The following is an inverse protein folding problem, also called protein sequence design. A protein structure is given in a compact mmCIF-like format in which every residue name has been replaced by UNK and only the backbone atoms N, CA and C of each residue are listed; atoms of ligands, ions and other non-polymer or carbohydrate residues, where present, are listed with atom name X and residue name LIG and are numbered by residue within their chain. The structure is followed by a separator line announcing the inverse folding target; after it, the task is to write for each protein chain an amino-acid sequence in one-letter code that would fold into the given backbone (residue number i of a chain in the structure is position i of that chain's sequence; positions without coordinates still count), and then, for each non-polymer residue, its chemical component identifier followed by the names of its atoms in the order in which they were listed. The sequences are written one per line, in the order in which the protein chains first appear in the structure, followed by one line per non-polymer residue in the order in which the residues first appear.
data_IF_130621974562
#
_entry.id   IF_130621974562
#
_cell.length_a   1.000
_cell.length_b   1.000
_cell.length_c   1.000
_cell.angle_alpha   90.00
_cell.angle_beta   90.00
_cell.angle_gamma   90.00
#
_symmetry.space_group_name_H-M   'P 1'
#
loop_
_entity.id
_entity.type
_entity.pdbx_description
1 polymer ?
#
# COMPACT_ATOMS: atom_id res chain seq x y z
N UNK A 1 -19.69 9.97 -6.46
CA UNK A 1 -19.16 9.48 -5.23
C UNK A 1 -18.63 7.90 -5.58
N UNK A 2 -17.57 8.08 -5.48
CA UNK A 2 -16.97 6.58 -5.73
C UNK A 2 -16.96 5.90 -4.06
N UNK A 3 -17.80 5.00 -4.34
CA UNK A 3 -18.19 4.23 -3.05
C UNK A 3 -17.72 2.91 -2.99
N UNK A 4 -17.03 3.05 -3.91
CA UNK A 4 -16.08 1.51 -3.80
C UNK A 4 -14.47 1.70 -2.71
N UNK A 5 -14.46 0.96 -2.18
CA UNK A 5 -13.39 0.81 -1.06
C UNK A 5 -11.82 1.12 -1.79
N UNK A 6 -10.84 1.05 -1.42
CA UNK A 6 -9.54 1.41 -2.02
C UNK A 6 -9.12 0.11 -1.81
N UNK A 7 -8.83 -0.70 -3.16
CA UNK A 7 -8.04 -2.03 -3.45
C UNK A 7 -5.98 -2.31 -2.81
N UNK A 8 -6.27 -2.89 -2.00
CA UNK A 8 -4.63 -3.06 -1.54
C UNK A 8 -3.75 -3.51 -2.56
N UNK A 9 -4.15 -3.63 -3.77
CA UNK A 9 -3.33 -4.59 -4.32
C UNK A 9 -3.05 -5.93 -4.39
N UNK A 10 -3.91 -7.01 -3.68
CA UNK A 10 -3.64 -7.82 -2.87
C UNK A 10 -5.00 -8.61 -2.58
N UNK A 11 -5.20 -9.44 -3.81
CA UNK A 11 -6.75 -10.09 -4.38
C UNK A 11 -6.98 -10.60 -2.56
N UNK A 12 -6.76 -11.83 -2.33
CA UNK A 12 -7.04 -11.96 -0.61
C UNK A 12 -7.55 -11.34 0.33
N UNK A 13 -6.56 -10.60 0.46
CA UNK A 13 -6.59 -9.20 1.57
C UNK A 13 -7.98 -8.48 1.13
N UNK A 14 -8.32 -8.23 -0.21
CA UNK A 14 -9.48 -7.31 -0.46
C UNK A 14 -10.71 -8.25 -0.26
N UNK A 15 -10.59 -9.59 -0.49
CA UNK A 15 -11.58 -10.51 -0.34
C UNK A 15 -11.71 -10.51 1.02
N UNK A 16 -10.93 -10.31 1.95
CA UNK A 16 -10.94 -10.38 3.29
C UNK A 16 -11.29 -8.88 3.88
N UNK A 17 -11.15 -8.14 3.68
CA UNK A 17 -12.16 -6.94 3.53
C UNK A 17 -12.89 -6.44 3.27
N UNK A 18 -13.87 -6.92 1.90
CA UNK A 18 -14.92 -6.66 1.19
C UNK A 18 -14.46 -5.79 -0.17
N UNK A 19 -13.77 -5.68 -0.66
CA UNK A 19 -13.21 -5.13 -1.51
C UNK A 19 -12.39 -4.12 -1.83
N UNK A 20 -11.18 -4.31 -0.17
CA UNK A 20 -10.31 -2.97 -0.24
C UNK A 20 -10.70 -2.65 1.01
N UNK A 21 -9.76 -1.25 1.79
CA UNK A 21 -9.99 -0.40 2.87
C UNK A 21 -10.97 -0.11 2.48
N UNK A 22 -11.42 0.04 3.65
CA UNK A 22 -13.31 1.09 3.57
C UNK A 22 -12.66 2.83 3.89
N UNK A 23 -13.71 3.15 2.93
CA UNK A 23 -13.84 4.77 3.12
C UNK A 23 -14.33 5.43 4.38
N UNK A 24 -14.29 6.41 4.76
CA UNK A 24 -15.15 7.13 5.84
C UNK A 24 -14.25 6.34 7.15
N UNK A 25 -13.23 5.66 7.32
CA UNK A 25 -12.84 4.93 8.58
C UNK A 25 -11.35 5.18 8.61
N UNK A 26 -10.93 4.25 9.38
CA UNK A 26 -9.49 3.84 9.91
C UNK A 26 -9.21 2.40 9.78
N UNK A 27 -8.62 2.23 8.66
CA UNK A 27 -8.21 0.44 8.92
C UNK A 27 -6.55 0.69 9.42
N UNK A 28 -6.20 -0.36 10.75
CA UNK A 28 -5.33 -0.10 11.88
C UNK A 28 -4.50 -1.81 11.21
N UNK A 29 -3.14 -1.75 10.65
CA UNK A 29 -2.61 -2.62 10.30
C UNK A 29 -1.37 -2.80 11.49
N UNK A 30 -1.41 -3.85 11.73
CA UNK A 30 -0.45 -4.15 13.19
C UNK A 30 0.44 -5.22 13.02
N UNK A 31 1.26 -5.81 13.52
CA UNK A 31 2.21 -6.89 14.09
C UNK A 31 3.89 -6.68 14.14
N UNK A 32 4.06 -7.75 13.76
CA UNK A 32 5.97 -7.97 14.04
C UNK A 32 6.22 -6.62 13.38
N UNK A 33 7.96 -6.80 13.40
CA UNK A 33 8.72 -6.51 12.25
C UNK A 33 8.85 -7.18 11.00
N UNK A 34 8.95 -6.71 9.69
CA UNK A 34 8.58 -7.58 8.77
C UNK A 34 7.91 -8.38 8.97
N UNK A 35 5.93 -8.05 9.28
CA UNK A 35 5.10 -8.74 9.14
C UNK A 35 4.28 -8.25 7.77
N UNK A 36 5.24 -7.49 6.59
CA UNK A 36 4.62 -7.03 5.78
C UNK A 36 3.58 -5.28 5.63
N UNK A 37 3.46 -4.78 6.94
CA UNK A 37 2.72 -3.42 7.06
C UNK A 37 3.11 -2.92 6.10
N UNK A 38 3.55 -1.69 6.22
CA UNK A 38 4.57 -0.76 5.24
C UNK A 38 4.47 -1.70 3.57
N UNK A 39 4.67 -3.09 3.46
CA UNK A 39 4.46 -3.30 2.03
C UNK A 39 3.00 -3.74 1.92
N UNK A 40 2.21 -3.78 2.30
CA UNK A 40 0.89 -3.39 2.06
C UNK A 40 0.30 -2.06 2.22
N UNK A 41 0.60 -1.06 3.18
CA UNK A 41 0.14 0.20 2.63
C UNK A 41 0.91 0.56 1.13
N UNK A 42 2.13 0.68 0.94
CA UNK A 42 2.58 0.86 -0.44
C UNK A 42 2.25 0.25 -1.57
N UNK A 43 1.57 -0.91 -1.71
CA UNK A 43 0.87 -1.98 -2.72
C UNK A 43 -0.60 -1.34 -2.65
N UNK A 44 -1.30 -0.29 -1.61
CA UNK A 44 -2.35 0.17 -1.43
C UNK A 44 -2.31 1.66 -2.22
N UNK A 45 -1.14 2.44 -1.52
CA UNK A 45 -0.84 3.35 -2.59
C UNK A 45 -0.68 3.30 -3.68
N UNK A 46 0.41 2.58 -4.27
CA UNK A 46 0.46 2.46 -5.63
C UNK A 46 -0.81 1.92 -6.67
N UNK A 47 -1.36 1.10 -6.05
CA UNK A 47 -2.75 0.77 -6.73
C UNK A 47 -4.02 2.01 -6.41
N UNK A 48 -3.87 2.94 -5.83
CA UNK A 48 -4.77 3.36 -5.60
C UNK A 48 -4.50 4.55 -6.89
N UNK A 49 -2.78 5.13 -6.80
CA UNK A 49 -2.52 6.24 -7.57
C UNK A 49 -2.45 5.72 -9.05
N UNK A 50 -2.39 4.46 -9.34
CA UNK A 50 -2.42 3.82 -10.70
C UNK A 50 -3.83 3.71 -11.95
N UNK A 51 -4.74 3.87 -10.01
CA UNK A 51 -6.37 3.79 -10.80
C UNK A 51 -6.52 5.27 -11.13
N UNK A 52 -6.04 6.14 -10.42
CA UNK A 52 -6.14 7.39 -11.21
C UNK A 52 -6.48 8.77 -9.62
N UNK A 53 -6.36 7.85 -8.52
CA UNK A 53 -6.49 8.45 -7.08
C UNK A 53 -5.26 9.21 -6.67
N UNK A 54 -5.75 10.12 -5.82
CA UNK A 54 -4.34 10.39 -4.81
C UNK A 54 -4.57 10.73 -3.30
N UNK A 55 -3.19 9.99 -3.11
CA UNK A 55 -2.44 9.48 -1.64
C UNK A 55 -1.36 10.65 -0.92
N UNK A 56 -1.77 10.79 -0.03
CA UNK A 56 -0.91 11.12 1.23
C UNK A 56 -0.29 10.27 1.89
N UNK A 57 1.11 9.81 2.27
CA UNK A 57 1.87 8.80 2.62
C UNK A 57 2.49 9.92 3.68
N UNK A 58 2.15 9.42 5.07
CA UNK A 58 3.17 10.07 6.03
C UNK A 58 3.69 9.05 6.30
N UNK A 59 5.44 9.15 6.20
CA UNK A 59 6.47 8.11 6.55
C UNK A 59 7.06 8.44 7.37
N UNK A 60 7.43 7.42 9.07
CA UNK A 60 8.26 8.06 9.89
C UNK A 60 9.33 7.00 10.28
N UNK A 61 9.23 5.61 9.57
CA UNK A 61 10.00 4.74 9.24
C UNK A 61 11.37 4.94 8.16
N UNK A 62 11.34 5.72 7.15
CA UNK A 62 12.06 5.73 6.21
C UNK A 62 11.71 4.70 5.20
N UNK A 63 10.70 5.28 3.94
CA UNK A 63 10.37 3.83 3.26
C UNK A 63 11.56 4.15 2.29
N UNK A 64 12.15 2.69 1.70
CA UNK A 64 12.83 2.88 0.80
C UNK A 64 12.14 3.35 -0.44
N UNK A 65 12.97 4.23 -1.12
CA UNK A 65 12.98 4.98 -2.68
C UNK A 65 12.59 3.38 -3.46
N UNK A 66 13.76 3.01 -3.60
CA UNK A 66 14.34 1.86 -4.61
C UNK A 66 12.93 0.92 -4.52
N UNK A 67 12.30 0.76 -2.94
CA UNK A 67 10.95 -0.55 -3.08
C UNK A 67 9.79 0.34 -3.55
N UNK A 68 9.83 1.83 -3.30
CA UNK A 68 8.62 2.15 -3.76
C UNK A 68 8.51 2.64 -5.54
N UNK A 69 10.05 2.54 -6.02
CA UNK A 69 10.52 2.55 -7.33
C UNK A 69 10.28 1.13 -8.20
N UNK A 70 10.41 0.27 -7.79
CA UNK A 70 10.31 -1.58 -7.65
C UNK A 70 8.18 -1.47 -8.16
N UNK A 71 7.68 -1.40 -6.83
CA UNK A 71 5.79 -1.31 -6.72
C UNK A 71 5.93 -0.85 -8.32
N UNK A 72 5.96 0.48 -8.22
CA UNK A 72 5.45 1.09 -9.53
C UNK A 72 5.40 1.15 -10.62
N UNK A 73 7.02 0.54 -11.14
CA UNK A 73 7.42 -0.57 -12.27
C UNK A 73 6.96 -1.44 -12.66
N UNK A 74 6.49 -2.19 -11.50
CA UNK A 74 5.48 -3.81 -11.05
C UNK A 74 4.49 -3.49 -12.02
N UNK A 75 3.93 -2.47 -11.29
CA UNK A 75 2.84 -2.15 -11.96
C UNK A 75 2.11 -1.48 -12.74
N UNK A 76 2.88 -1.09 -13.31
CA UNK A 76 2.78 0.04 -14.57
C UNK A 76 3.32 -1.12 -15.77
N UNK A 77 4.19 -2.04 -15.23
CA UNK A 77 4.91 -2.24 -16.52
C UNK A 77 4.17 -3.91 -16.83
N UNK A 78 3.53 -4.21 -16.08
CA UNK A 78 1.90 -5.39 -16.31
C UNK A 78 1.11 -5.11 -17.30
N UNK A 79 1.63 -4.87 -18.08
CA UNK A 79 0.70 -4.47 -19.46
C UNK A 79 0.49 -5.35 -19.88
N UNK A 80 -0.91 -6.23 -19.93
CA UNK A 80 -0.87 -7.76 -20.32
C UNK A 80 -0.84 -8.24 -22.11
N UNK A 81 -0.56 -6.95 -23.05
CA UNK A 81 -0.11 -6.95 -23.59
C UNK A 81 1.38 -6.88 -24.29
N UNK A 82 1.77 -6.63 -23.33
CA UNK A 82 3.93 -6.85 -23.65
C UNK A 82 4.24 -8.18 -22.83
N UNK A 83 3.35 -9.32 -21.98
CA UNK A 83 3.52 -10.15 -21.75
C UNK A 83 3.64 -11.30 -22.84
N UNK A 84 3.50 -11.29 -23.65
CA UNK A 84 3.30 -12.30 -25.25
C UNK A 84 4.37 -12.16 -25.30
N UNK A 85 5.46 -11.59 -25.52
CA UNK A 85 6.68 -11.39 -26.70
C UNK A 85 8.22 -12.08 -25.72
N UNK A 86 8.25 -12.24 -24.99
CA UNK A 86 9.21 -13.47 -24.17
C UNK A 86 8.90 -15.25 -24.20
N UNK A 87 9.06 -15.26 -25.50
CA UNK A 87 9.37 -16.98 -25.93
C UNK A 87 10.53 -17.40 -26.88
N UNK A 88 11.70 -17.63 -26.02
CA UNK A 88 12.57 -18.07 -26.69
C UNK A 88 13.33 -17.40 -28.20
N UNK A 89 14.59 -16.88 -28.14
CA UNK A 89 15.71 -16.37 -28.44
C UNK A 89 16.45 -17.78 -28.36
N UNK A 90 16.42 -19.00 -28.36
CA UNK A 90 17.67 -20.36 -28.98
C UNK A 90 18.44 -19.73 -29.80
N UNK A 91 19.37 -19.50 -29.37
CA UNK A 91 20.80 -19.72 -30.56
C UNK A 91 20.81 -20.83 -30.73
N UNK A 92 21.15 -20.50 -32.35
CA UNK A 92 21.20 -21.45 -33.04
C UNK A 92 22.76 -20.58 -34.43
N UNK A 93 23.90 -20.90 -34.35
CA UNK A 93 24.74 -20.47 -35.37
C UNK A 93 25.04 -21.14 -36.50
N UNK A 94 25.48 -20.19 -37.46
CA UNK A 94 25.67 -20.63 -38.41
C UNK A 94 26.17 -19.81 -39.50
N UNK A 95 26.93 -19.45 -40.55
CA UNK A 95 27.55 -18.40 -40.99
C UNK A 95 27.27 -18.90 -42.75
N UNK A 96 27.13 -17.28 -43.19
CA UNK A 96 27.23 -16.17 -44.14
C UNK A 96 27.14 -17.07 -45.65
N UNK A 97 26.56 -16.55 -46.55
CA UNK A 97 27.55 -14.91 -47.37
C UNK A 97 26.42 -14.24 -48.14
N UNK A 98 26.87 -12.73 -48.16
CA UNK A 98 26.85 -11.87 -49.12
C UNK A 98 26.19 -12.32 -50.59
N UNK A 99 25.11 -10.83 -50.62
CA UNK A 99 24.83 -10.32 -52.06
C UNK A 99 24.24 -9.13 -52.23
N UNK A 100 24.57 -7.83 -52.15
CA UNK A 100 24.21 -6.80 -52.92
C UNK A 100 23.03 -6.31 -52.93
N UNK A 101 22.88 -4.76 -53.51
CA UNK A 101 22.13 -4.13 -54.09
C UNK A 101 20.95 -3.06 -53.69
N UNK A 102 20.52 -2.33 -53.69
CA UNK A 102 20.50 -1.03 -53.76
C UNK A 102 18.96 -0.49 -54.30
N UNK A 103 18.47 0.54 -54.01
CA UNK A 103 17.04 0.90 -53.55
C UNK A 103 16.30 1.35 -54.26
N UNK A 104 14.62 1.06 -53.99
CA UNK A 104 13.67 2.25 -54.50
C UNK A 104 12.73 2.67 -54.20
N UNK A 105 13.02 4.16 -53.46
CA UNK A 105 11.53 5.04 -53.28
C UNK A 105 10.46 4.77 -53.50
N UNK A 106 9.52 4.60 -53.09
CA UNK A 106 8.16 5.34 -53.23
C UNK A 106 7.58 5.51 -51.64
N UNK A 107 7.07 6.74 -51.95
CA UNK A 107 6.46 7.06 -50.97
C UNK A 107 4.64 7.18 -51.33
N UNK A 108 4.24 6.63 -50.19
CA UNK A 108 2.41 6.25 -50.27
C UNK A 108 2.33 7.42 -48.31
N UNK A 109 1.59 8.29 -48.98
CA UNK A 109 1.25 9.05 -47.04
C UNK A 109 -0.75 8.47 -47.22
N UNK A 110 -0.66 8.30 -46.01
CA UNK A 110 -1.98 7.87 -45.17
C UNK A 110 -1.77 6.47 -44.23
N UNK A 111 -1.51 6.35 -43.41
CA UNK A 111 -1.48 5.84 -42.52
C UNK A 111 -2.64 6.72 -41.32
N UNK A 112 -3.87 6.34 -41.38
CA UNK A 112 -4.45 7.23 -40.27
C UNK A 112 -4.00 6.67 -39.19
N UNK A 113 -3.79 7.22 -38.45
CA UNK A 113 -3.55 7.29 -37.17
C UNK A 113 -4.90 6.83 -36.55
N UNK A 114 -5.74 5.40 -36.01
CA UNK A 114 -6.76 5.19 -34.99
C UNK A 114 -5.58 5.38 -33.78
N UNK A 115 -6.31 6.67 -33.09
CA UNK A 115 -6.57 7.05 -32.10
C UNK A 115 -7.70 6.10 -30.96
N UNK A 116 -7.03 5.04 -30.80
CA UNK A 116 -8.08 4.98 -29.65
C UNK A 116 -6.87 3.76 -28.04
N UNK A 117 -6.16 4.94 -28.51
CA UNK A 117 -4.77 4.99 -27.07
C UNK A 117 -5.46 4.68 -25.39
N UNK A 118 -5.57 3.86 -25.51
CA UNK A 118 -5.67 3.20 -24.00
C UNK A 118 -4.05 3.58 -23.65
N UNK A 119 -3.91 4.93 -23.09
CA UNK A 119 -2.59 5.46 -22.43
C UNK A 119 -2.69 5.15 -21.13
N UNK A 120 -1.68 3.87 -20.87
CA UNK A 120 -1.68 3.64 -19.40
C UNK A 120 -0.81 4.38 -18.60
N UNK A 121 -1.51 4.86 -17.77
CA UNK A 121 -0.54 5.95 -17.30
C UNK A 121 1.04 5.49 -17.01
N UNK A 122 2.04 6.52 -17.25
CA UNK A 122 3.11 5.85 -16.89
C UNK A 122 3.43 6.28 -15.77
N UNK A 123 4.73 5.52 -15.68
CA UNK A 123 5.29 5.57 -13.82
C UNK A 123 5.30 7.37 -13.39
N UNK A 124 6.04 8.36 -14.17
CA UNK A 124 5.83 9.36 -13.26
C UNK A 124 3.95 10.16 -13.21
N UNK A 125 3.44 9.60 -14.18
CA UNK A 125 2.19 10.45 -13.98
C UNK A 125 1.72 9.84 -12.43
N UNK A 126 1.88 8.21 -12.28
CA UNK A 126 1.17 7.61 -10.90
C UNK A 126 1.98 8.16 -10.14
N UNK A 127 3.04 8.65 -9.72
CA UNK A 127 4.49 9.02 -8.93
C UNK A 127 3.76 10.35 -8.97
N UNK A 128 3.14 10.56 -9.60
CA UNK A 128 3.00 12.59 -9.19
C UNK A 128 1.52 12.38 -8.48
N UNK A 129 0.54 11.28 -7.64
CA UNK A 129 -0.41 11.48 -7.40
C UNK A 129 0.04 10.75 -6.05
N UNK A 130 1.02 10.71 -5.54
CA UNK A 130 1.33 10.04 -4.23
C UNK A 130 2.26 11.27 -3.60
N UNK A 131 1.64 11.98 -2.74
CA UNK A 131 2.05 12.72 -2.02
C UNK A 131 2.95 12.10 -1.03
N UNK A 132 4.54 12.24 -0.47
CA UNK A 132 5.25 11.61 0.66
C UNK A 132 5.56 12.83 1.30
N UNK A 133 5.11 12.51 2.77
CA UNK A 133 5.96 13.47 3.80
C UNK A 133 6.71 12.76 4.73
N UNK A 134 7.92 13.19 5.26
CA UNK A 134 8.60 12.68 6.08
C UNK A 134 8.78 13.28 7.31
N UNK A 135 8.21 12.52 8.22
CA UNK A 135 8.49 12.60 9.61
C UNK A 135 10.07 12.46 10.49
N UNK A 136 10.38 12.93 11.07
CA UNK A 136 11.49 12.41 11.61
C UNK A 136 12.03 12.27 13.13
N UNK A 137 10.37 12.95 13.95
CA UNK A 137 10.46 12.78 15.10
C UNK A 137 8.69 13.01 15.53
N UNK A 138 8.34 12.62 16.78
CA UNK A 138 6.97 12.92 17.03
C UNK A 138 6.14 14.29 17.14
N UNK A 139 6.62 15.43 16.82
CA UNK A 139 6.01 16.84 16.19
C UNK A 139 5.49 16.82 15.07
N UNK A 140 7.20 16.50 14.17
CA UNK A 140 7.16 16.38 12.76
C UNK A 140 5.70 15.50 12.19
N UNK A 141 5.90 14.68 12.99
CA UNK A 141 4.31 13.82 12.91
C UNK A 141 3.15 14.14 12.98
N UNK A 142 3.32 14.83 13.84
CA UNK A 142 1.60 15.49 14.33
C UNK A 142 1.66 16.57 13.56
N UNK A 143 2.42 17.18 12.99
CA UNK A 143 1.95 18.44 12.12
C UNK A 143 2.01 17.81 10.55
N UNK A 144 2.31 17.04 10.54
CA UNK A 144 2.39 16.05 8.72
C UNK A 144 0.98 15.79 8.79
N UNK A 145 0.37 15.17 9.76
CA UNK A 145 -0.94 15.01 10.15
C UNK A 145 -2.14 15.90 10.09
N UNK A 146 -1.73 17.58 10.77
CA UNK A 146 -2.78 17.91 10.79
C UNK A 146 -2.25 18.69 9.25
N UNK A 147 -1.66 19.02 8.75
CA UNK A 147 -1.38 19.35 7.34
C UNK A 147 -1.82 18.56 6.17
N UNK A 148 -2.04 17.19 6.28
CA UNK A 148 -2.85 16.08 5.31
C UNK A 148 -4.25 16.63 5.53
N UNK A 149 -4.77 17.58 5.65
CA UNK A 149 -6.53 17.75 5.84
C UNK A 149 -6.10 19.06 4.63
N UNK A 150 -5.02 19.60 3.68
CA UNK A 150 -4.85 20.81 3.46
C UNK A 150 -5.20 19.46 1.36
N UNK A 151 -5.09 18.25 1.61
CA UNK A 151 -4.90 17.72 1.02
C UNK A 151 -6.05 16.61 0.33
N UNK A 152 -6.74 16.63 1.98
CA UNK A 152 -8.03 15.55 2.24
C UNK A 152 -9.26 15.75 1.03
N UNK A 153 -9.52 16.96 0.45
CA UNK A 153 -10.69 17.23 -0.57
C UNK A 153 -10.30 16.21 -1.82
N UNK A 154 -9.15 16.26 -1.76
CA UNK A 154 -8.73 15.30 -3.57
C UNK A 154 -8.24 14.12 -2.93
N UNK A 155 -7.59 13.74 -2.04
CA UNK A 155 -6.89 12.61 -1.69
C UNK A 155 -8.37 11.35 -1.48
N UNK A 156 -7.56 10.23 -1.81
CA UNK A 156 -8.61 9.10 -1.25
C UNK A 156 -8.18 8.19 -0.60
N UNK A 157 -6.63 8.34 -0.63
CA UNK A 157 -5.97 7.36 0.34
C UNK A 157 -5.19 8.23 1.46
N UNK A 158 -5.15 8.23 2.75
CA UNK A 158 -4.03 8.74 3.63
C UNK A 158 -3.29 7.37 4.25
N UNK A 159 -2.25 7.70 4.05
CA UNK A 159 -1.61 6.74 4.80
C UNK A 159 -0.55 7.04 6.09
N UNK A 160 -0.29 6.61 7.00
CA UNK A 160 0.40 6.94 8.28
C UNK A 160 1.27 5.83 8.72
N UNK A 161 2.58 5.68 8.38
CA UNK A 161 3.80 4.71 8.43
C UNK A 161 4.21 5.09 9.38
N UNK A 162 4.96 4.63 10.59
CA UNK A 162 3.81 4.69 11.56
C UNK A 162 3.20 5.06 12.25
N UNK A 163 2.14 5.06 13.02
CA UNK A 163 1.55 5.47 14.24
C UNK A 163 2.11 5.93 15.25
N UNK A 164 2.77 4.87 15.61
CA UNK A 164 3.60 4.48 16.84
C UNK A 164 5.17 4.69 16.78
N UNK A 165 6.00 4.77 15.54
CA UNK A 165 6.96 5.00 15.37
C UNK A 165 7.76 5.45 16.22
N UNK A 166 7.51 7.12 16.72
CA UNK A 166 8.37 7.92 17.71
C UNK A 166 7.86 7.74 19.19
N UNK A 167 6.62 6.94 19.49
CA UNK A 167 6.07 6.94 21.10
C UNK A 167 6.73 5.64 21.80
N UNK A 168 7.27 5.07 21.26
CA UNK A 168 8.75 4.49 22.23
C UNK A 168 9.13 5.18 22.82
N UNK A 169 9.61 6.21 21.99
CA UNK A 169 11.20 6.98 22.75
C UNK A 169 10.57 8.47 23.35
N UNK A 170 9.51 8.60 23.00
CA UNK A 170 8.76 9.36 24.10
C UNK A 170 8.42 8.83 25.45
N UNK A 171 8.00 7.67 25.35
CA UNK A 171 8.04 7.25 26.60
C UNK A 171 9.09 6.62 27.66
N UNK A 172 9.84 7.79 27.22
CA UNK A 172 11.39 7.40 28.54
C UNK A 172 11.20 8.44 29.76
N UNK A 173 10.35 9.25 30.12
CA UNK A 173 9.72 9.82 31.45
C UNK A 173 9.01 9.61 31.98
N UNK A 174 8.73 9.57 33.39
CA UNK A 174 8.20 9.24 34.50
C UNK A 174 7.12 10.40 33.86
N UNK A 175 5.49 9.75 33.53
CA UNK A 175 4.46 10.55 33.39
C UNK A 175 3.88 10.80 31.66
N UNK A 176 5.42 10.66 30.98
CA UNK A 176 5.03 11.01 29.69
C UNK A 176 4.52 9.68 28.65
N UNK A 177 4.20 8.62 29.23
CA UNK A 177 3.05 7.74 28.68
C UNK A 177 2.12 7.82 28.17
N UNK A 178 1.20 8.85 29.19
CA UNK A 178 -0.48 9.09 29.00
C UNK A 178 -0.45 10.27 27.94
N UNK A 179 0.61 11.04 27.84
CA UNK A 179 1.12 12.45 27.07
C UNK A 179 0.98 12.13 25.48
N UNK A 180 2.45 10.94 25.27
CA UNK A 180 2.18 10.62 23.90
C UNK A 180 0.93 9.66 23.67
N UNK A 181 -0.01 8.53 24.10
CA UNK A 181 -0.74 7.86 23.56
C UNK A 181 -1.99 9.28 23.48
N UNK A 182 -2.36 10.05 24.03
CA UNK A 182 -3.51 11.46 24.06
C UNK A 182 -2.83 12.08 22.62
N UNK A 183 -1.44 12.22 22.31
CA UNK A 183 -1.39 12.75 21.23
C UNK A 183 -1.25 11.71 20.36
N UNK A 184 -0.98 10.69 20.15
CA UNK A 184 -1.17 9.81 19.11
C UNK A 184 -2.95 9.26 18.73
N UNK A 185 -3.33 9.51 20.06
CA UNK A 185 -4.98 9.69 19.67
C UNK A 185 -5.88 10.72 18.96
N UNK A 186 -5.55 11.50 19.56
CA UNK A 186 -5.34 13.42 18.68
C UNK A 186 -5.16 13.05 17.41
N UNK A 187 -4.18 12.29 16.52
CA UNK A 187 -3.86 12.45 15.32
C UNK A 187 -4.74 11.40 14.86
N UNK A 188 -4.49 10.10 15.50
CA UNK A 188 -6.01 9.65 14.90
C UNK A 188 -7.25 9.67 14.64
N UNK A 189 -7.83 10.55 15.51
CA UNK A 189 -8.79 10.76 15.73
C UNK A 189 -9.09 11.80 14.59
N UNK A 190 -8.24 13.13 14.65
CA UNK A 190 -8.27 13.59 13.49
C UNK A 190 -8.21 13.16 11.98
N UNK A 191 -7.59 11.89 11.63
CA UNK A 191 -7.48 11.38 10.42
C UNK A 191 -8.43 10.82 9.92
N UNK A 192 -9.45 10.02 11.03
CA UNK A 192 -10.93 9.38 11.20
C UNK A 192 -12.09 10.91 10.39
N UNK A 193 -11.46 12.16 11.26
CA UNK A 193 -12.73 13.01 11.00
C UNK A 193 -12.11 13.09 9.75
N UNK A 194 -11.11 13.56 8.68
CA UNK A 194 -10.85 13.58 7.47
C UNK A 194 -11.41 12.72 6.88
N UNK A 195 -11.27 11.51 7.19
CA UNK A 195 -11.68 10.16 6.42
C UNK A 195 -13.47 10.09 6.57
N UNK A 196 -14.02 10.66 7.32
CA UNK A 196 -15.53 10.59 7.30
C UNK A 196 -16.17 11.76 6.49
N UNK A 197 -15.38 13.36 6.50
CA UNK A 197 -15.77 14.53 5.90
C UNK A 197 -15.50 14.56 4.67
N UNK A 198 -14.50 13.63 3.62
CA UNK A 198 -13.82 13.87 2.77
C UNK A 198 -14.31 12.29 1.64
N UNK A 199 -14.96 11.26 2.76
CA UNK A 199 -15.14 10.01 2.02
C UNK A 199 -14.23 9.29 1.65
N UNK A 200 -12.54 9.46 2.28
CA UNK A 200 -11.28 9.03 2.18
C UNK A 200 -11.00 7.56 2.89
N UNK A 201 -10.47 6.90 2.48
CA UNK A 201 -9.78 6.13 3.49
C UNK A 201 -8.09 5.97 4.02
N UNK A 202 -8.22 5.78 5.24
CA UNK A 202 -7.26 6.02 6.28
C UNK A 202 -6.66 4.69 6.36
N UNK A 203 -5.29 4.70 6.06
CA UNK A 203 -4.72 3.50 6.44
C UNK A 203 -3.20 4.03 7.75
N UNK A 204 -3.47 3.18 8.49
CA UNK A 204 -2.30 3.33 9.55
C UNK A 204 -1.77 2.03 10.24
N UNK A 205 -0.20 2.17 10.23
CA UNK A 205 0.71 1.12 10.39
C UNK A 205 0.84 1.18 12.25
N UNK A 206 0.54 0.01 12.59
CA UNK A 206 1.25 0.00 14.23
C UNK A 206 2.04 -1.37 14.50
N UNK A 207 2.89 -0.57 15.53
CA UNK A 207 3.98 -1.84 16.03
C UNK A 207 3.29 -2.60 16.94
N UNK A 208 3.60 -4.00 17.80
CA UNK A 208 3.47 -4.52 18.54
C UNK A 208 4.05 -4.37 20.02
N UNK A 209 3.34 -4.64 21.25
CA UNK A 209 4.49 -5.02 22.03
C UNK A 209 3.86 -6.59 22.74
N UNK A 210 4.78 -7.13 23.63
CA UNK A 210 4.79 -8.32 24.38
C UNK A 210 4.03 -7.89 25.59
N UNK A 211 2.90 -8.35 25.33
CA UNK A 211 2.08 -8.62 26.99
C UNK A 211 2.91 -9.25 27.08
N UNK A 212 2.89 -8.76 29.02
CA UNK A 212 3.62 -9.43 30.39
C UNK A 212 2.44 -10.39 31.02
N UNK A 213 1.50 -10.03 31.06
CA UNK A 213 0.30 -10.91 31.02
C UNK A 213 -0.08 -12.00 30.21
N UNK A 214 0.64 -11.94 28.88
CA UNK A 214 -0.33 -13.00 28.29
C UNK A 214 0.78 -13.60 27.35
N UNK A 215 0.94 -14.90 26.83
CA UNK A 215 1.77 -15.17 25.61
C UNK A 215 1.64 -14.39 24.25
N UNK A 216 0.61 -13.41 24.41
CA UNK A 216 0.33 -12.21 23.22
C UNK A 216 0.82 -11.33 22.70
N UNK A 217 1.20 -10.95 21.95
CA UNK A 217 1.32 -9.69 21.06
C UNK A 217 0.34 -8.83 20.81
N UNK A 218 -0.19 -7.16 21.41
CA UNK A 218 -0.82 -5.96 20.98
C UNK A 218 -0.54 -5.10 20.40
N UNK A 219 -1.30 -4.66 19.28
CA UNK A 219 -1.29 -3.32 19.14
C UNK A 219 -0.57 -2.58 20.19
N UNK A 220 0.21 -1.81 19.96
CA UNK A 220 0.99 -0.43 21.05
C UNK A 220 -0.40 0.80 20.86
N UNK A 221 -0.31 1.12 21.99
CA UNK A 221 -1.46 1.94 22.53
C UNK A 221 -3.05 1.12 22.52
N UNK A 222 -3.00 -0.08 22.39
CA UNK A 222 -3.95 -1.07 22.47
C UNK A 222 -5.67 -0.97 22.76
N UNK A 223 -6.27 -0.50 23.20
CA UNK A 223 -8.07 -0.37 23.16
C UNK A 223 -8.17 0.86 22.82
N UNK A 224 -7.47 1.21 23.42
CA UNK A 224 -7.52 3.19 23.18
C UNK A 224 -7.55 3.19 21.75
N UNK A 225 -6.15 2.98 20.83
CA UNK A 225 -6.45 3.32 19.50
C UNK A 225 -7.14 2.25 18.54
N UNK A 226 -7.61 1.09 18.92
CA UNK A 226 -8.66 -0.06 18.55
C UNK A 226 -10.05 0.67 18.28
N UNK A 227 -10.33 1.60 19.77
CA UNK A 227 -11.60 2.34 19.94
C UNK A 227 -12.25 3.23 18.96
N UNK A 228 -10.55 3.76 18.44
CA UNK A 228 -11.21 5.03 16.87
C UNK A 228 -10.48 4.10 15.37
N UNK A 229 -10.41 3.14 15.59
CA UNK A 229 -10.00 2.68 14.12
C UNK A 229 -11.60 1.34 14.11
N UNK A 230 -11.59 1.40 12.52
CA UNK A 230 -12.94 0.50 12.11
C UNK A 230 -12.76 -0.59 11.68
N UNK A 231 -11.38 -0.86 11.29
CA UNK A 231 -11.09 -1.95 10.59
C UNK A 231 -9.87 -2.25 11.19
N UNK A 232 -9.20 -3.64 12.00
CA UNK A 232 -8.51 -4.12 12.26
C UNK A 232 -7.58 -5.53 11.99
N UNK A 233 -6.32 -4.94 11.33
CA UNK A 233 -6.26 -6.21 10.65
C UNK A 233 -4.62 -6.73 11.17
N UNK A 234 -4.33 -7.92 11.70
CA UNK A 234 -3.11 -8.32 12.26
C UNK A 234 -2.26 -9.27 11.29
N UNK A 235 -1.65 -8.48 10.75
CA UNK A 235 -0.45 -9.47 10.11
C UNK A 235 1.00 -10.12 10.90
N UNK A 236 0.86 -11.71 10.14
CA UNK A 236 2.04 -12.40 11.10
C UNK A 236 2.62 -12.67 9.76
N UNK A 237 4.12 -13.13 9.77
CA UNK A 237 4.88 -13.74 9.16
C UNK A 237 5.31 -15.18 9.99
N UNK A 238 5.45 -15.95 8.55
CA UNK A 238 5.26 -17.62 8.61
C UNK A 238 7.04 -17.97 8.33
N UNK A 239 7.55 -18.94 8.33
CA UNK A 239 8.97 -19.56 7.43
C UNK A 239 8.73 -19.73 5.71
N UNK A 240 9.34 -19.56 5.30
CA UNK A 240 9.74 -19.41 4.05
C UNK A 240 8.83 -18.20 3.31
N UNK A 241 8.96 -17.11 3.75
CA UNK A 241 7.96 -15.73 3.31
C UNK A 241 6.90 -15.68 3.51
N UNK A 242 5.81 -16.55 3.52
CA UNK A 242 4.63 -16.61 3.75
C UNK A 242 3.96 -15.45 4.97
N UNK A 243 2.86 -14.95 4.54
CA UNK A 243 2.54 -14.22 5.50
C UNK A 243 0.96 -14.30 5.66
N UNK A 244 0.59 -13.52 6.71
CA UNK A 244 -1.04 -13.95 7.27
C UNK A 244 -1.78 -12.71 7.08
N UNK A 245 -2.88 -12.19 7.10
CA UNK A 245 -3.31 -11.03 7.71
C UNK A 245 -5.00 -11.72 8.27
N UNK A 246 -5.17 -11.42 9.25
CA UNK A 246 -6.05 -11.82 10.30
C UNK A 246 -6.77 -10.47 10.54
N UNK A 247 -8.30 -10.94 9.72
CA UNK A 247 -9.20 -9.39 10.52
C UNK A 247 -9.84 -9.83 12.07
N UNK A 248 -9.29 -9.01 12.75
CA UNK A 248 -9.61 -8.83 14.17
C UNK A 248 -10.93 -7.83 14.57
N UNK A 249 -11.20 -7.09 14.00
CA UNK A 249 -12.00 -6.39 13.85
C UNK A 249 -12.78 -5.71 12.55
N UNK A 250 -13.83 -5.55 12.33
CA UNK A 250 -15.06 -4.81 10.89
C UNK A 250 -16.36 -4.71 11.54
N UNK A 251 -16.77 -3.54 10.84
CA UNK A 251 -17.97 -3.31 11.09
C UNK A 251 -18.70 -4.25 10.60
N UNK A 252 -18.66 -4.93 9.55
CA UNK A 252 -19.87 -6.07 8.86
C UNK A 252 -19.60 -7.14 8.50
N UNK A 253 -18.14 -7.23 9.31
CA UNK A 253 -17.95 -8.63 8.80
C UNK A 253 -17.26 -9.53 10.55
N UNK A 254 -17.56 -11.10 10.53
CA UNK A 254 -16.89 -11.58 11.83
C UNK A 254 -15.53 -11.71 11.65
N UNK A 255 -14.82 -11.21 12.85
CA UNK A 255 -14.04 -11.80 12.94
C UNK A 255 -12.61 -12.96 12.84
N UNK A 256 -11.45 -12.94 12.86
CA UNK A 256 -11.48 -14.54 12.66
C UNK A 256 -10.79 -14.94 11.23
N UNK A 257 -11.38 -14.28 10.40
CA UNK A 257 -11.07 -14.84 8.66
C UNK A 257 -9.48 -14.21 8.63
N UNK A 258 -8.77 -14.97 7.94
CA UNK A 258 -7.62 -14.75 7.06
C UNK A 258 -7.44 -15.30 5.56
N UNK A 259 -6.35 -14.11 5.37
CA UNK A 259 -6.39 -14.37 4.03
C UNK A 259 -4.38 -14.63 3.95
N UNK A 260 -3.65 -15.41 3.03
CA UNK A 260 -2.40 -15.51 3.17
C UNK A 260 -1.86 -14.58 1.83
N UNK A 261 -0.59 -13.82 2.15
CA UNK A 261 0.02 -13.33 1.01
C UNK A 261 1.34 -13.55 1.05
N UNK A 262 2.24 -13.19 -0.10
CA UNK A 262 3.69 -13.07 0.02
C UNK A 262 4.14 -11.46 -0.36
N UNK A 263 5.30 -11.38 -0.27
CA UNK A 263 5.85 -10.55 -0.69
C UNK A 263 7.04 -10.54 -1.42
N UNK A 264 6.79 -10.38 -3.15
CA UNK A 264 7.85 -10.52 -3.74
C UNK A 264 8.25 -8.86 -4.11
N UNK A 265 9.23 -8.86 -5.34
CA UNK A 265 10.19 -7.67 -6.19
C UNK A 265 9.12 -6.86 -6.84
N UNK A 266 8.04 -7.74 -7.51
CA UNK A 266 6.80 -7.65 -8.12
C UNK A 266 5.28 -6.56 -7.11
N UNK A 267 5.80 -6.53 -5.75
CA UNK A 267 4.86 -6.71 -4.99
C UNK A 267 4.12 -7.12 -3.67
N UNK A 268 2.84 -7.73 -3.70
CA UNK A 268 2.62 -8.44 -2.34
C UNK A 268 1.17 -9.28 -3.69
N UNK A 269 1.33 -10.77 -3.51
CA UNK A 269 1.14 -11.50 -4.68
C UNK A 269 -0.43 -12.29 -3.15
N UNK A 270 -0.73 -12.71 -3.66
CA UNK A 270 -1.93 -13.77 -3.02
C UNK A 270 -1.54 -15.16 -3.20
N UNK A 271 -1.62 -15.82 -1.78
CA UNK A 271 -1.08 -17.59 -1.76
C UNK A 271 -2.71 -17.87 -1.99
N UNK A 272 -2.93 -18.28 -3.33
CA UNK A 272 -4.37 -18.82 -3.76
C UNK A 272 -4.03 -20.74 -2.95
N UNK A 273 -4.16 -20.79 -2.04
CA UNK A 273 -4.59 -22.46 -1.78
C UNK A 273 -5.70 -22.74 -2.48
N UNK A 274 -6.42 -22.34 -3.53
CA UNK A 274 -7.47 -22.87 -3.96
C UNK A 274 -7.37 -23.76 -5.14
N UNK A 275 -5.74 -23.70 -5.68
CA UNK A 275 -5.71 -24.43 -6.97
C UNK A 275 -4.54 -25.91 -6.81
N UNK A 276 -4.65 -26.31 -5.46
CA UNK A 276 -4.00 -27.30 -5.06
C UNK A 276 -4.65 -28.46 -4.51
N UNK A 277 -5.92 -28.88 -4.66
CA UNK A 277 -6.47 -29.84 -4.42
C UNK A 277 -6.76 -30.36 -5.69
#
# INVERSE_FOLDING_TARGET
MNDAAIQTGCGPVDELLGGGFERGTVTQLYGPPAAGKTNLALSAAVETAATGGTVVYIDTEGVSVDRFDQLLSARVGTDPAVAGDRESDTLESGPGPESSMEPKSTADPERETDATGDTHPDIETVASRIVIEDALDFEEQAEAVRDAEEFAERADLIVLDSATGFYRLERTGEGSDGEALRSVTRQVTHLLSLARKHELAVVLTNQVFADPDSDRTRALGGNTLEHWTGVVLRLERFRGGKRRAMLEKHRSKPAGESAQFQITDAGIEGDDERGRR
#
